data_IF_819947545998
#
_entry.id   IF_819947545998
#
_cell.length_a   1.000
_cell.length_b   1.000
_cell.length_c   1.000
_cell.angle_alpha   90.00
_cell.angle_beta   90.00
_cell.angle_gamma   90.00
#
_symmetry.space_group_name_H-M   'P 1'
#
loop_
_entity.id
_entity.type
_entity.pdbx_description
1 polymer ?
#
# COMPACT_ATOMS: atom_id res chain seq x y z
N UNK A 1 -13.46 5.96 15.45
CA UNK A 1 -13.95 5.42 14.16
C UNK A 1 -12.48 4.43 13.47
N UNK A 2 -13.20 3.78 12.48
CA UNK A 2 -12.32 3.32 11.33
C UNK A 2 -11.28 3.81 11.13
N UNK A 3 -9.88 3.42 10.29
CA UNK A 3 -9.24 4.36 9.19
C UNK A 3 -9.76 4.55 8.21
N UNK A 4 -10.49 4.19 7.28
CA UNK A 4 -11.14 4.01 5.72
C UNK A 4 -12.43 5.40 6.66
N UNK A 5 -13.40 4.84 7.26
CA UNK A 5 -14.07 6.35 7.53
C UNK A 5 -13.58 7.48 8.40
N UNK A 6 -12.44 7.46 8.62
CA UNK A 6 -11.65 8.73 8.99
C UNK A 6 -11.59 9.90 8.15
N UNK A 7 -10.86 9.24 6.55
CA UNK A 7 -10.90 9.81 5.24
C UNK A 7 -12.06 10.27 5.20
N UNK A 8 -12.06 11.06 4.10
CA UNK A 8 -13.13 11.92 3.47
C UNK A 8 -13.05 11.92 2.27
N UNK A 9 -14.00 11.79 1.53
CA UNK A 9 -13.76 12.10 -0.29
C UNK A 9 -14.04 13.56 -0.22
N UNK A 10 -13.57 14.47 -1.28
CA UNK A 10 -14.15 15.50 -1.12
C UNK A 10 -15.58 15.88 -1.08
N UNK A 11 -16.42 15.93 -2.23
CA UNK A 11 -17.86 15.45 -2.11
C UNK A 11 -17.96 17.06 -2.33
N UNK A 12 -19.11 17.64 -1.75
CA UNK A 12 -19.47 19.06 -1.84
C UNK A 12 -18.65 19.87 -0.55
N UNK A 13 -18.01 19.29 -0.21
CA UNK A 13 -17.14 19.98 1.28
C UNK A 13 -15.61 19.60 1.50
N UNK A 14 -14.91 19.78 0.38
CA UNK A 14 -13.37 19.66 -0.13
C UNK A 14 -12.58 19.97 1.28
N UNK A 15 -12.78 21.07 1.66
CA UNK A 15 -12.08 21.26 3.18
C UNK A 15 -12.26 20.40 4.44
N UNK A 16 -13.31 19.84 4.45
CA UNK A 16 -13.66 18.21 5.29
C UNK A 16 -12.64 17.20 5.12
N UNK A 17 -11.48 17.02 5.25
CA UNK A 17 -11.01 15.93 4.61
C UNK A 17 -10.93 14.75 5.56
N UNK A 18 -11.16 14.58 7.01
CA UNK A 18 -11.47 14.10 7.73
C UNK A 18 -12.44 14.00 8.99
N UNK A 19 -13.12 12.59 9.63
CA UNK A 19 -13.69 12.76 10.60
C UNK A 19 -13.45 13.49 11.68
N UNK A 20 -12.74 14.55 12.19
CA UNK A 20 -12.73 15.32 13.42
C UNK A 20 -13.68 16.65 13.26
N UNK A 21 -14.28 16.93 14.62
CA UNK A 21 -14.76 18.07 14.54
C UNK A 21 -14.33 19.24 15.51
N UNK A 22 -14.23 20.60 15.49
CA UNK A 22 -13.85 21.59 16.45
C UNK A 22 -13.27 20.94 17.87
N UNK A 23 -12.08 20.84 18.17
CA UNK A 23 -11.80 20.40 19.45
C UNK A 23 -11.54 18.90 19.77
N UNK A 24 -11.76 18.08 18.72
CA UNK A 24 -10.94 16.76 18.62
C UNK A 24 -9.74 16.76 18.65
N UNK A 25 -9.13 15.48 19.19
CA UNK A 25 -7.12 15.44 18.82
C UNK A 25 -7.51 13.85 18.88
N UNK A 26 -6.26 13.79 17.72
CA UNK A 26 -6.08 11.98 17.77
C UNK A 26 -5.21 12.00 19.01
N UNK A 27 -5.24 10.88 20.03
CA UNK A 27 -4.53 10.63 20.84
C UNK A 27 -3.89 9.24 20.84
N UNK A 28 -3.87 8.44 19.33
CA UNK A 28 -3.97 6.82 20.18
C UNK A 28 -4.73 6.60 18.62
N UNK A 29 -3.93 5.55 17.94
CA UNK A 29 -4.02 4.73 16.51
C UNK A 29 -4.07 3.26 17.23
N UNK A 30 -4.87 2.39 16.87
CA UNK A 30 -5.15 0.81 17.62
C UNK A 30 -4.85 -0.08 16.42
N UNK A 31 -4.07 -0.53 16.45
CA UNK A 31 -4.11 -2.04 15.30
C UNK A 31 -4.14 -3.10 16.51
N UNK A 32 -5.51 -3.89 15.12
CA UNK A 32 -5.91 -4.63 15.93
C UNK A 32 -5.02 -6.25 16.06
N UNK A 33 -5.18 -6.90 16.94
CA UNK A 33 -4.60 -7.96 17.37
C UNK A 33 -4.63 -9.20 15.85
N UNK A 34 -5.16 -9.19 15.40
CA UNK A 34 -5.16 -9.79 14.27
C UNK A 34 -4.40 -9.69 13.02
N UNK A 35 -3.96 -8.33 13.34
CA UNK A 35 -2.58 -7.55 12.40
C UNK A 35 -1.16 -8.13 12.35
N UNK A 36 -1.20 -9.09 13.64
CA UNK A 36 -0.02 -9.24 14.05
C UNK A 36 0.25 -10.92 12.86
N UNK A 37 -0.83 -11.34 12.55
CA UNK A 37 -0.84 -12.50 11.44
C UNK A 37 -0.27 -11.67 10.24
N UNK A 38 -0.20 -10.67 9.59
CA UNK A 38 0.46 -10.16 8.43
C UNK A 38 1.81 -9.78 8.14
N UNK A 39 2.44 -9.84 9.90
CA UNK A 39 3.56 -9.29 10.18
C UNK A 39 4.82 -9.89 9.04
N UNK A 40 5.07 -11.30 9.25
CA UNK A 40 5.57 -11.90 7.93
C UNK A 40 5.62 -11.58 6.59
N UNK A 41 4.52 -11.12 6.34
CA UNK A 41 4.75 -10.82 4.66
C UNK A 41 3.71 -9.77 4.74
N UNK A 42 4.29 -8.74 4.87
CA UNK A 42 3.75 -6.98 4.23
C UNK A 42 4.96 -6.30 4.04
N UNK A 43 4.57 -5.21 2.85
CA UNK A 43 5.19 -4.26 1.89
C UNK A 43 4.51 -3.32 2.20
N UNK A 44 5.47 -2.27 1.95
CA UNK A 44 4.88 -0.90 1.23
C UNK A 44 5.72 -0.45 -0.21
N UNK A 45 5.84 0.30 -0.63
CA UNK A 45 6.26 0.10 -1.81
C UNK A 45 5.54 1.87 -2.59
N UNK A 46 6.76 2.69 -2.49
CA UNK A 46 6.87 4.00 -2.97
C UNK A 46 7.55 4.29 -4.45
N UNK A 47 6.58 4.31 -5.55
CA UNK A 47 6.83 5.31 -6.62
C UNK A 47 7.25 6.97 -6.83
N UNK A 48 8.52 7.42 -6.50
CA UNK A 48 8.45 8.63 -6.37
C UNK A 48 10.03 9.30 -7.68
N UNK A 49 9.63 10.87 -7.99
CA UNK A 49 10.77 11.15 -8.90
C UNK A 49 12.09 11.06 -8.51
N UNK A 50 12.44 11.57 -6.89
CA UNK A 50 13.36 11.28 -6.49
C UNK A 50 13.95 9.87 -4.87
N UNK A 51 15.03 9.97 -5.40
CA UNK A 51 15.08 8.47 -4.37
C UNK A 51 14.74 9.16 -2.65
N UNK A 52 15.14 10.00 -2.26
CA UNK A 52 14.32 10.77 -1.14
C UNK A 52 13.70 12.01 -0.91
N UNK A 53 13.60 12.26 0.28
CA UNK A 53 12.32 13.35 0.46
C UNK A 53 11.03 13.61 -0.60
N UNK A 54 10.70 13.01 -1.49
CA UNK A 54 9.63 13.30 -2.10
C UNK A 54 8.26 12.34 -1.80
N UNK A 55 7.17 13.32 -2.29
CA UNK A 55 5.58 12.35 -2.23
C UNK A 55 5.93 11.31 -3.25
N UNK A 56 4.21 10.54 -2.60
CA UNK A 56 4.65 9.04 -3.57
C UNK A 56 3.88 9.36 -4.88
N UNK A 57 4.79 9.27 -5.86
CA UNK A 57 3.62 9.53 -7.62
C UNK A 57 2.30 8.46 -6.65
N UNK A 58 2.64 7.13 -6.85
CA UNK A 58 2.01 5.79 -6.45
C UNK A 58 2.41 5.33 -5.65
N UNK A 59 1.84 4.81 -4.47
CA UNK A 59 2.14 3.99 -3.66
C UNK A 59 1.03 2.72 -2.81
N UNK A 60 1.86 1.79 -2.77
CA UNK A 60 0.95 0.45 -2.43
C UNK A 60 1.69 -0.23 -1.35
N UNK A 61 0.31 -0.34 -0.39
CA UNK A 61 0.60 -1.14 1.33
C UNK A 61 -0.12 -2.35 0.74
N UNK A 62 0.88 -3.58 0.71
CA UNK A 62 0.44 -5.15 0.95
C UNK A 62 0.28 -6.31 1.90
N UNK A 63 -0.25 -6.66 2.21
CA UNK A 63 -0.06 -7.80 3.65
C UNK A 63 -0.64 -8.62 3.16
N UNK A 64 -0.20 -9.87 3.20
CA UNK A 64 -0.62 -11.27 3.21
C UNK A 64 -0.98 -12.44 4.47
N UNK A 65 -1.60 -12.87 4.22
CA UNK A 65 -1.78 -14.66 5.17
C UNK A 65 -1.75 -15.47 3.71
N UNK A 66 -0.32 -16.26 3.92
CA UNK A 66 -0.64 -17.52 2.65
C UNK A 66 -0.20 -18.45 3.57
N UNK A 67 -0.62 -19.86 3.30
CA UNK A 67 -0.55 -21.31 4.12
C UNK A 67 -0.62 -22.17 2.94
N UNK A 68 -0.17 -22.74 2.92
CA UNK A 68 0.10 -24.09 1.76
C UNK A 68 0.31 -23.22 0.35
N UNK A 69 1.02 -22.30 0.10
CA UNK A 69 1.00 -21.80 -1.12
C UNK A 69 -1.01 -21.13 -1.37
N UNK A 70 -1.53 -21.16 -0.77
CA UNK A 70 -3.11 -20.35 -0.78
C UNK A 70 -3.15 -19.16 -0.20
N UNK A 71 -3.71 -17.92 -0.51
CA UNK A 71 -3.44 -16.83 0.09
C UNK A 71 -5.12 -16.92 1.12
N UNK A 72 -4.44 -16.85 2.97
CA UNK A 72 -5.59 -16.94 3.60
C UNK A 72 -6.40 -15.90 3.57
N UNK A 73 -5.75 -14.28 3.81
CA UNK A 73 -6.04 -13.21 3.86
C UNK A 73 -5.58 -12.45 2.95
N UNK A 74 -5.45 -11.40 2.02
CA UNK A 74 -5.17 -10.16 1.75
C UNK A 74 -5.66 -9.04 2.43
N UNK A 75 -4.60 -8.00 2.53
CA UNK A 75 -4.70 -6.44 2.49
C UNK A 75 -4.01 -5.78 1.76
N UNK A 76 -5.20 -4.80 0.93
CA UNK A 76 -4.15 -3.58 -0.05
C UNK A 76 -4.91 -2.48 -0.27
N UNK A 77 -3.83 -1.82 -0.03
CA UNK A 77 -4.09 -0.22 -0.37
C UNK A 77 -3.46 0.67 -1.08
N UNK A 78 -4.05 1.16 -1.41
CA UNK A 78 -3.09 2.50 -2.89
C UNK A 78 -3.36 3.64 -2.28
N UNK A 79 -1.97 4.36 -2.54
CA UNK A 79 -1.80 5.53 -2.23
C UNK A 79 -1.45 6.73 -3.42
N UNK A 80 -1.51 7.88 -3.65
CA UNK A 80 -1.40 9.02 -4.44
C UNK A 80 -2.58 8.61 -5.98
N UNK A 81 -3.55 7.77 -5.75
CA UNK A 81 -4.30 7.55 -6.72
C UNK A 81 -5.72 7.75 -6.29
N UNK A 82 -5.89 8.46 -5.44
CA UNK A 82 -7.50 8.96 -4.92
C UNK A 82 -7.04 10.04 -4.16
N UNK A 83 -7.90 10.86 -3.66
CA UNK A 83 -8.16 11.83 -2.62
C UNK A 83 -7.97 11.41 -1.32
N UNK A 84 -8.71 10.34 -1.05
CA UNK A 84 -7.93 9.38 0.46
C UNK A 84 -7.05 8.31 0.23
N UNK A 85 -6.93 7.56 1.17
CA UNK A 85 -5.96 6.18 1.19
C UNK A 85 -6.80 5.07 0.34
N UNK A 86 -6.65 4.49 -0.80
CA UNK A 86 -7.80 3.71 -1.38
C UNK A 86 -7.77 2.17 -0.85
N UNK A 87 -8.37 1.51 -0.20
CA UNK A 87 -8.53 0.26 -0.07
C UNK A 87 -8.65 -0.29 -0.80
N UNK A 88 -7.96 -1.40 -1.87
CA UNK A 88 -8.99 -2.33 -2.73
C UNK A 88 -9.46 -3.62 -2.41
N UNK A 89 -10.58 -3.63 -1.67
CA UNK A 89 -11.27 -4.78 -1.64
C UNK A 89 -11.98 -5.82 -2.76
N UNK A 90 -11.72 -5.03 -3.59
CA UNK A 90 -12.14 -6.17 -5.23
C UNK A 90 -10.84 -7.02 -5.15
N UNK A 91 -9.83 -6.09 -5.04
CA UNK A 91 -8.09 -7.21 -5.22
C UNK A 91 -8.14 -7.95 -4.10
N UNK A 92 -8.83 -7.92 -2.78
CA UNK A 92 -8.59 -8.49 -1.58
C UNK A 92 -9.31 -9.57 -1.88
N UNK A 93 -10.49 -9.46 -2.52
CA UNK A 93 -11.70 -10.65 -2.87
C UNK A 93 -11.21 -11.83 -3.89
N UNK A 94 -10.19 -11.28 -5.17
CA UNK A 94 -9.65 -12.10 -5.95
C UNK A 94 -8.78 -12.66 -4.96
N UNK A 95 -7.72 -12.09 -4.09
CA UNK A 95 -6.97 -12.92 -3.78
C UNK A 95 -7.11 -14.01 -2.72
N UNK A 96 -8.36 -13.34 -2.58
CA UNK A 96 -8.93 -14.87 -1.25
C UNK A 96 -9.26 -16.44 -1.67
N UNK A 97 -8.26 -16.99 -1.10
CA UNK A 97 -7.97 -18.53 -1.46
C UNK A 97 -7.10 -18.67 -2.72
N UNK A 98 -6.77 -17.81 -3.25
CA UNK A 98 -6.22 -18.15 -4.64
C UNK A 98 -4.67 -18.52 -4.43
N UNK A 99 -4.32 -18.80 -5.39
CA UNK A 99 -2.59 -19.31 -5.23
C UNK A 99 -1.72 -17.87 -5.09
N UNK A 100 -0.51 -18.05 -4.37
CA UNK A 100 -0.05 -17.12 -4.53
C UNK A 100 1.19 -16.67 -5.56
N UNK A 101 0.65 -16.44 -6.76
CA UNK A 101 1.03 -16.17 -7.47
C UNK A 101 1.33 -15.03 -8.29
N UNK A 102 2.23 -14.36 -9.37
CA UNK A 102 2.12 -13.18 -10.04
C UNK A 102 0.98 -13.33 -11.09
N UNK A 103 0.35 -14.45 -11.51
CA UNK A 103 -0.68 -14.25 -12.25
C UNK A 103 -2.07 -14.35 -11.38
N UNK A 104 -1.51 -14.66 -10.47
CA UNK A 104 -3.24 -13.91 -9.09
C UNK A 104 -2.96 -12.49 -9.05
N UNK A 105 -1.63 -11.91 -8.98
CA UNK A 105 -1.31 -10.80 -8.17
C UNK A 105 -2.10 -9.72 -9.73
N UNK A 106 -1.27 -10.12 -10.92
CA UNK A 106 -1.89 -9.77 -11.52
C UNK A 106 -3.75 -9.37 -11.71
N UNK A 107 -4.41 -10.45 -11.91
CA UNK A 107 -5.69 -10.61 -11.77
C UNK A 107 -6.27 -9.87 -10.87
N UNK A 108 -5.67 -9.57 -9.48
CA UNK A 108 -5.73 -8.65 -8.48
C UNK A 108 -5.56 -7.36 -8.69
N UNK A 109 -4.46 -7.19 -9.42
CA UNK A 109 -4.35 -5.58 -9.63
C UNK A 109 -5.36 -5.16 -10.76
N UNK A 110 -6.20 -5.72 -11.62
CA UNK A 110 -6.95 -5.61 -12.87
C UNK A 110 -8.00 -5.09 -12.29
N UNK A 111 -8.58 -6.19 -10.83
CA UNK A 111 -10.04 -6.15 -10.21
C UNK A 111 -9.95 -4.49 -9.57
N UNK A 112 -8.83 -4.42 -8.59
CA UNK A 112 -8.04 -2.59 -8.05
C UNK A 112 -8.69 -1.91 -8.99
N UNK A 113 -8.47 -1.48 -10.11
CA UNK A 113 -7.99 -0.46 -10.97
C UNK A 113 -9.27 -0.60 -11.81
N UNK A 114 -10.17 -1.34 -11.93
CA UNK A 114 -11.58 -1.66 -12.91
C UNK A 114 -11.87 -0.72 -13.48
N UNK A 115 -12.62 0.42 -12.15
CA UNK A 115 -13.10 1.50 -12.07
C UNK A 115 -12.22 2.76 -12.19
N UNK A 116 -10.92 2.76 -12.66
CA UNK A 116 -9.85 3.88 -12.47
C UNK A 116 -10.06 4.60 -13.35
N UNK A 117 -10.52 5.72 -13.67
CA UNK A 117 -10.50 6.99 -14.43
C UNK A 117 -9.47 7.81 -14.07
N UNK A 118 -8.28 8.67 -15.09
CA UNK A 118 -7.83 9.37 -14.96
C UNK A 118 -8.13 11.16 -14.92
N UNK A 119 -7.49 12.23 -14.04
CA UNK A 119 -8.21 13.56 -13.94
C UNK A 119 -6.91 14.19 -14.31
N UNK A 120 -7.52 14.90 -16.13
CA UNK A 120 -6.09 15.38 -16.30
C UNK A 120 -4.95 14.98 -17.34
N UNK A 121 -3.66 15.04 -16.63
CA UNK A 121 -2.61 14.38 -17.14
C UNK A 121 -2.09 13.72 -16.54
N UNK A 122 -3.38 12.58 -15.58
CA UNK A 122 -2.59 11.78 -14.63
C UNK A 122 -2.62 10.20 -15.03
N UNK A 123 -3.00 10.01 -16.15
CA UNK A 123 -3.37 9.09 -16.93
C UNK A 123 -2.36 8.06 -16.68
N UNK A 124 -1.48 8.19 -16.47
CA UNK A 124 -0.02 6.97 -16.77
C UNK A 124 0.27 6.35 -15.07
N UNK A 125 -0.71 7.32 -14.12
CA UNK A 125 -0.92 6.62 -12.78
C UNK A 125 -1.69 5.50 -12.66
N UNK A 126 -2.76 5.21 -13.26
CA UNK A 126 -3.34 3.90 -13.64
C UNK A 126 -2.44 2.86 -13.66
N UNK A 127 -1.87 3.02 -14.82
CA UNK A 127 -0.49 1.49 -15.31
C UNK A 127 0.29 1.55 -14.38
N UNK A 128 1.03 2.64 -13.36
CA UNK A 128 1.55 2.71 -12.52
C UNK A 128 1.54 1.52 -11.64
N UNK A 129 -0.08 1.98 -10.68
CA UNK A 129 -0.38 1.60 -9.81
C UNK A 129 -0.84 -0.13 -10.21
N UNK A 130 -1.27 -0.06 -11.54
CA UNK A 130 -1.06 -1.50 -11.75
C UNK A 130 0.09 -2.58 -11.39
N UNK A 131 1.01 -1.68 -12.05
CA UNK A 131 3.16 -2.33 -11.45
C UNK A 131 3.06 -2.35 -10.38
N UNK A 132 2.22 -1.47 -9.61
CA UNK A 132 3.25 -1.25 -8.07
C UNK A 132 2.28 -2.28 -7.41
N UNK A 133 1.04 -2.92 -7.44
CA UNK A 133 0.56 -3.45 -7.06
C UNK A 133 0.98 -4.83 -6.99
N UNK A 134 1.06 -5.59 -8.32
CA UNK A 134 1.63 -6.53 -8.36
C UNK A 134 3.15 -6.75 -7.85
N UNK A 135 3.80 -5.63 -7.89
CA UNK A 135 5.33 -5.33 -6.82
C UNK A 135 5.43 -5.61 -5.86
N UNK A 136 3.93 -5.16 -5.44
CA UNK A 136 4.04 -5.23 -3.52
C UNK A 136 3.33 -6.28 -3.09
N UNK A 137 2.80 -6.94 -3.93
CA UNK A 137 1.78 -8.39 -3.26
C UNK A 137 3.35 -9.66 -3.46
N UNK A 138 3.99 -9.29 -4.50
CA UNK A 138 5.34 -10.18 -4.85
C UNK A 138 6.49 -10.35 -3.84
N UNK A 139 6.76 -8.83 -3.53
CA UNK A 139 7.56 -8.52 -2.86
C UNK A 139 6.79 -8.83 -0.97
N UNK A 140 5.75 -8.95 -0.95
CA UNK A 140 5.31 -9.14 0.93
C UNK A 140 5.20 -10.74 0.41
N UNK A 141 4.63 -11.61 -0.51
CA UNK A 141 5.08 -12.57 -0.86
C UNK A 141 6.29 -13.36 -0.43
N UNK A 142 7.42 -12.57 -0.62
CA UNK A 142 8.83 -12.79 -0.55
C UNK A 142 9.75 -12.83 1.29
N UNK A 143 7.95 -12.53 1.81
CA UNK A 143 8.72 -12.39 3.16
C UNK A 143 8.89 -10.72 4.15
N UNK A 144 8.36 -10.34 4.94
CA UNK A 144 9.17 -8.90 5.65
C UNK A 144 10.30 -9.09 6.27
N UNK A 145 11.80 -8.24 5.39
CA UNK A 145 12.86 -8.32 6.00
C UNK A 145 12.98 -7.75 7.41
N UNK A 146 13.69 -8.42 8.26
CA UNK A 146 14.03 -7.44 9.48
C UNK A 146 14.42 -6.33 9.61
N UNK A 147 15.49 -6.15 7.84
CA UNK A 147 15.62 -4.72 8.06
C UNK A 147 16.21 -4.25 6.58
N UNK A 148 15.55 -2.94 6.40
CA UNK A 148 15.50 -3.45 4.84
C UNK A 148 17.36 -2.23 4.35
N UNK A 149 17.34 -2.66 3.38
CA UNK A 149 19.24 -2.08 2.87
C UNK A 149 19.12 -0.21 3.25
N UNK A 150 19.46 0.21 2.81
CA UNK A 150 19.74 1.28 2.12
C UNK A 150 19.36 2.33 1.38
N UNK A 151 18.39 3.23 0.73
CA UNK A 151 18.19 3.52 -0.33
C UNK A 151 19.45 4.08 -1.21
N UNK A 152 20.06 4.04 -2.53
CA UNK A 152 20.67 4.56 -2.66
C UNK A 152 20.88 5.69 -2.54
N UNK A 153 22.04 6.40 -2.39
CA UNK A 153 23.01 7.84 -2.22
C UNK A 153 21.87 8.20 -0.55
N UNK A 154 21.48 7.11 0.39
CA UNK A 154 21.24 7.53 1.62
C UNK A 154 22.43 8.21 2.52
N UNK A 155 21.89 9.46 3.08
CA UNK A 155 23.22 10.75 4.06
C UNK A 155 23.25 9.51 5.18
N UNK A 156 22.33 8.47 5.12
CA UNK A 156 22.74 7.36 6.64
C UNK A 156 23.28 6.45 5.92
N UNK A 157 23.77 6.16 4.92
CA UNK A 157 24.58 5.26 4.70
C UNK A 157 25.24 5.37 3.20
N UNK A 158 26.55 4.73 2.91
CA UNK A 158 27.18 4.95 1.80
C UNK A 158 27.62 3.44 0.78
N UNK A 159 27.53 2.74 1.73
CA UNK A 159 27.60 0.98 1.02
C UNK A 159 25.84 0.70 0.32
N UNK A 160 25.85 0.73 -0.70
CA UNK A 160 25.23 -0.43 -1.10
C UNK A 160 24.75 -1.74 -0.75
N UNK A 161 24.04 -2.06 0.15
CA UNK A 161 23.83 -2.74 1.05
C UNK A 161 24.77 -3.42 2.50
N UNK A 162 25.28 -1.88 2.71
CA UNK A 162 26.11 -2.15 4.45
C UNK A 162 24.98 -1.73 5.24
N UNK A 163 25.40 -2.75 6.65
CA UNK A 163 24.21 -2.42 7.31
C UNK A 163 24.61 -1.24 8.33
N UNK A 164 23.42 -0.39 8.69
CA UNK A 164 23.73 0.87 9.34
C UNK A 164 24.32 1.11 10.72
N UNK A 165 24.68 -0.21 11.22
CA UNK A 165 25.29 -0.38 12.38
C UNK A 165 26.62 -0.97 12.69
N UNK A 166 27.80 -0.21 12.02
CA UNK A 166 29.13 -0.30 12.10
C UNK A 166 29.78 1.24 11.70
#
# INVERSE_FOLDING_TARGET
>A
VTLEEFHRLPGETPQRENALEPGDLIVAVRLPAEAASFSANARYLKVRERTSYAFAVVSAAAALVVDGGKIRAARLALGGVAAKPWRARTAEAVLLGADASEATFASAADAALADASPSGDNAFKIELARRIVVRALVSALSGTPERLPALPASPFSNIPGARHDA
#
